data_IF_476122937568
#
_entry.id   IF_476122937568
#
_cell.length_a   1.000
_cell.length_b   1.000
_cell.length_c   1.000
_cell.angle_alpha   90.00
_cell.angle_beta   90.00
_cell.angle_gamma   90.00
#
_symmetry.space_group_name_H-M   'P 1'
#
loop_
_entity.id
_entity.type
_entity.pdbx_description
1 polymer ?
#
# COMPACT_ATOMS: atom_id res chain seq x y z
N UNK A 1 -22.91 -32.16 -10.96
CA UNK A 1 -22.99 -31.39 -12.16
C UNK A 1 -21.73 -29.99 -10.81
N UNK A 2 -20.70 -29.70 -11.55
CA UNK A 2 -19.55 -28.74 -11.68
C UNK A 2 -19.52 -27.26 -11.76
N UNK A 3 -19.91 -26.36 -11.15
CA UNK A 3 -20.34 -24.96 -11.80
C UNK A 3 -18.68 -24.67 -11.89
N UNK A 4 -18.56 -24.35 -13.18
CA UNK A 4 -17.63 -23.86 -13.46
C UNK A 4 -17.99 -22.24 -13.25
N UNK A 5 -17.01 -21.45 -12.33
CA UNK A 5 -17.24 -20.07 -12.14
C UNK A 5 -16.21 -19.69 -12.80
N UNK A 6 -16.36 -19.00 -14.41
CA UNK A 6 -15.28 -18.29 -15.24
C UNK A 6 -15.03 -17.24 -14.82
N UNK A 7 -14.29 -17.05 -13.53
CA UNK A 7 -13.80 -15.72 -13.00
C UNK A 7 -13.10 -14.94 -14.08
N UNK A 8 -13.36 -14.17 -15.02
CA UNK A 8 -12.77 -13.17 -16.09
C UNK A 8 -11.60 -12.38 -14.69
N UNK A 9 -10.05 -12.77 -14.67
CA UNK A 9 -9.32 -11.84 -14.13
C UNK A 9 -8.65 -10.79 -15.07
N UNK A 10 -9.43 -9.56 -15.16
CA UNK A 10 -8.40 -8.58 -15.12
C UNK A 10 -7.08 -9.07 -15.43
N UNK A 11 -6.20 -9.53 -16.04
CA UNK A 11 -5.10 -9.93 -16.15
C UNK A 11 -4.45 -8.17 -17.34
N UNK A 12 -4.72 -7.23 -16.21
CA UNK A 12 -3.94 -6.39 -17.35
C UNK A 12 -2.70 -6.46 -18.40
N UNK A 13 -2.51 -6.89 -19.37
CA UNK A 13 -1.61 -7.13 -20.11
C UNK A 13 -0.54 -5.86 -20.35
N UNK A 14 0.14 -5.83 -19.26
CA UNK A 14 1.11 -4.39 -19.26
C UNK A 14 2.16 -4.50 -20.28
N UNK A 15 2.27 -4.70 -21.57
CA UNK A 15 3.77 -5.07 -21.92
C UNK A 15 4.33 -3.84 -21.65
N UNK A 16 5.90 -3.97 -21.79
CA UNK A 16 6.66 -3.28 -22.29
C UNK A 16 7.01 -1.73 -21.81
N UNK A 17 6.68 -0.78 -20.92
CA UNK A 17 7.64 0.32 -20.95
C UNK A 17 8.38 0.50 -19.35
N UNK A 18 9.37 0.51 -19.43
CA UNK A 18 9.91 0.31 -17.71
C UNK A 18 10.57 1.58 -17.85
N UNK A 19 9.96 2.09 -16.31
CA UNK A 19 10.89 3.24 -15.58
C UNK A 19 10.86 2.79 -14.23
N UNK A 20 11.74 1.93 -13.60
CA UNK A 20 12.22 1.51 -12.10
C UNK A 20 12.13 2.62 -11.38
N UNK A 21 11.82 3.70 -11.01
CA UNK A 21 12.37 5.13 -10.23
C UNK A 21 12.59 4.60 -8.69
N UNK A 22 13.22 3.28 -8.47
CA UNK A 22 13.90 2.69 -7.54
C UNK A 22 15.41 3.23 -7.35
N UNK A 23 15.60 4.50 -6.62
CA UNK A 23 16.88 5.00 -6.05
C UNK A 23 16.68 3.91 -5.13
N UNK A 24 18.38 3.42 -4.76
CA UNK A 24 19.11 2.74 -3.58
C UNK A 24 18.86 3.13 -2.17
N UNK A 25 18.15 2.90 -1.50
CA UNK A 25 17.70 3.70 -0.69
C UNK A 25 17.55 2.56 0.83
N UNK A 26 19.04 2.81 1.61
CA UNK A 26 19.20 1.80 2.93
C UNK A 26 18.34 2.95 4.00
N UNK A 27 17.28 2.23 4.59
CA UNK A 27 16.62 3.07 5.71
C UNK A 27 15.58 2.31 6.39
N UNK A 28 15.54 2.53 8.07
CA UNK A 28 15.05 1.32 8.68
C UNK A 28 13.30 2.13 8.59
N UNK A 29 12.45 1.44 8.79
CA UNK A 29 10.75 1.97 9.53
C UNK A 29 11.12 0.93 10.45
N UNK A 30 10.10 1.99 11.28
CA UNK A 30 9.18 1.63 12.62
C UNK A 30 7.59 1.26 12.10
N UNK A 31 7.61 0.48 12.37
CA UNK A 31 5.80 0.94 12.67
C UNK A 31 5.00 -0.14 13.79
N UNK A 32 4.00 0.96 14.15
CA UNK A 32 3.37 0.35 15.34
C UNK A 32 1.62 0.28 14.60
N UNK A 33 0.93 -0.38 15.08
CA UNK A 33 -0.52 -0.27 14.72
C UNK A 33 -1.40 -0.83 15.40
N UNK A 34 -2.57 -0.92 15.12
CA UNK A 34 -3.99 -1.83 15.70
C UNK A 34 -4.94 -1.69 14.70
N UNK A 35 -5.32 -3.17 15.26
CA UNK A 35 -6.77 -3.32 13.84
C UNK A 35 -7.52 -3.48 14.90
N UNK A 36 -8.87 -2.84 14.91
CA UNK A 36 -10.19 -3.08 15.51
C UNK A 36 -11.17 -3.74 14.74
N UNK A 37 -11.35 -5.08 14.82
CA UNK A 37 -11.98 -5.72 14.37
C UNK A 37 -13.85 -5.49 14.71
N UNK A 38 -14.57 -4.60 13.80
CA UNK A 38 -15.96 -3.96 14.94
C UNK A 38 -17.00 -5.20 14.10
N UNK A 39 -16.98 -5.90 13.09
CA UNK A 39 -17.58 -7.29 12.64
C UNK A 39 -17.15 -7.98 12.42
N UNK A 40 -17.29 -9.52 11.80
CA UNK A 40 -16.97 -10.51 11.34
C UNK A 40 -16.31 -10.00 9.52
N UNK A 41 -16.47 -8.97 9.00
CA UNK A 41 -16.41 -8.71 7.75
C UNK A 41 -15.83 -7.01 7.90
N UNK A 42 -16.09 -6.95 8.82
CA UNK A 42 -15.65 -5.09 9.17
C UNK A 42 -14.17 -4.94 9.83
N UNK A 43 -13.45 -4.26 9.32
CA UNK A 43 -12.34 -3.48 10.63
C UNK A 43 -12.04 -2.27 10.65
N UNK A 44 -11.92 -1.33 11.44
CA UNK A 44 -10.92 -0.09 11.62
C UNK A 44 -9.49 -0.40 12.18
N UNK A 45 -8.76 0.56 11.56
CA UNK A 45 -6.92 0.19 11.62
C UNK A 45 -6.57 1.66 11.76
N UNK A 46 -5.16 1.64 12.89
CA UNK A 46 -4.61 2.80 12.55
C UNK A 46 -3.43 2.21 12.72
N UNK A 47 -2.23 3.21 11.99
CA UNK A 47 -0.78 2.79 12.19
C UNK A 47 0.21 4.06 12.00
N UNK A 48 0.39 3.85 12.86
CA UNK A 48 2.10 5.03 12.91
C UNK A 48 3.23 4.35 12.21
N UNK A 49 3.53 4.91 11.46
CA UNK A 49 5.05 4.89 11.14
C UNK A 49 6.17 5.69 11.00
N UNK A 50 7.59 5.12 11.30
CA UNK A 50 8.38 6.71 11.27
C UNK A 50 9.82 5.76 10.53
N UNK A 51 10.04 6.96 9.95
CA UNK A 51 11.27 6.67 8.92
C UNK A 51 12.78 7.41 9.22
N UNK A 52 13.55 6.78 8.80
CA UNK A 52 15.07 7.06 9.32
C UNK A 52 15.72 6.95 7.94
N UNK A 53 16.75 7.69 7.47
CA UNK A 53 17.56 7.38 6.48
C UNK A 53 18.80 6.88 7.24
N UNK A 54 19.91 6.53 6.40
CA UNK A 54 21.18 5.80 6.75
C UNK A 54 22.17 6.60 7.61
N UNK A 55 21.35 7.88 8.01
CA UNK A 55 22.40 8.66 8.89
C UNK A 55 21.74 8.92 10.49
N UNK A 56 21.15 7.97 10.82
CA UNK A 56 20.32 7.05 12.15
C UNK A 56 19.95 8.36 13.19
N UNK A 57 20.42 9.55 12.86
CA UNK A 57 20.31 10.78 13.88
C UNK A 57 19.16 11.46 13.47
N UNK A 58 18.26 11.75 12.75
CA UNK A 58 17.58 12.27 11.71
C UNK A 58 16.05 11.59 11.39
N UNK A 59 14.57 11.58 12.31
CA UNK A 59 13.56 11.32 11.45
C UNK A 59 13.11 12.07 9.98
N UNK A 60 13.34 11.27 9.01
CA UNK A 60 12.91 12.07 7.64
C UNK A 60 11.62 11.95 7.60
N UNK A 61 10.82 11.01 8.08
CA UNK A 61 9.26 10.80 7.44
C UNK A 61 8.54 10.07 8.34
N UNK A 62 7.54 10.54 8.86
CA UNK A 62 6.38 9.86 9.92
C UNK A 62 5.10 9.37 8.96
N UNK A 63 4.50 8.61 9.77
CA UNK A 63 2.57 8.66 8.62
C UNK A 63 1.77 8.33 10.04
N UNK A 64 1.05 8.58 9.36
CA UNK A 64 -0.44 8.31 10.35
C UNK A 64 -1.33 7.61 9.26
N UNK A 65 -1.53 6.16 9.43
CA UNK A 65 -2.45 6.01 8.34
C UNK A 65 -3.63 5.36 9.19
N UNK A 66 -4.87 5.99 8.56
CA UNK A 66 -6.69 5.48 9.04
C UNK A 66 -6.72 4.67 8.13
N UNK A 67 -7.24 3.68 8.28
CA UNK A 67 -8.24 2.76 7.97
C UNK A 67 -9.39 2.27 7.97
N UNK A 68 -10.23 2.09 7.10
CA UNK A 68 -11.44 1.21 7.11
C UNK A 68 -11.57 0.07 5.81
N UNK A 69 -11.69 -1.64 6.35
CA UNK A 69 -11.53 -2.74 5.64
C UNK A 69 -13.21 -3.27 5.96
N UNK A 70 -13.80 -3.62 4.75
CA UNK A 70 -14.74 -4.42 4.23
C UNK A 70 -14.30 -5.62 3.40
N UNK A 71 -14.74 -6.60 4.56
CA UNK A 71 -14.34 -7.86 3.80
C UNK A 71 -15.87 -8.57 2.67
N UNK A 72 -15.58 -8.24 1.38
CA UNK A 72 -16.60 -8.35 0.76
C UNK A 72 -17.12 -10.13 0.69
N UNK A 73 -15.86 -11.19 0.33
CA UNK A 73 -15.54 -12.14 0.04
C UNK A 73 -14.88 -12.83 1.30
N UNK A 74 -14.48 -13.71 1.62
CA UNK A 74 -13.43 -14.76 2.37
C UNK A 74 -11.70 -14.22 1.24
N UNK A 75 -11.73 -14.26 0.10
CA UNK A 75 -10.67 -14.25 -0.77
C UNK A 75 -10.82 -12.73 -1.21
N UNK A 76 -11.67 -11.74 -0.94
CA UNK A 76 -11.24 -10.46 -1.21
C UNK A 76 -12.16 -9.43 -0.42
N UNK A 77 -10.70 -8.07 -0.12
CA UNK A 77 -11.08 -7.22 0.89
C UNK A 77 -11.08 -5.85 0.31
N UNK A 78 -11.80 -5.16 0.34
CA UNK A 78 -11.99 -3.73 0.24
C UNK A 78 -11.21 -3.07 1.33
N UNK A 79 -10.43 -1.52 1.16
CA UNK A 79 -10.39 -0.97 2.16
C UNK A 79 -9.92 0.85 1.60
N UNK A 80 -10.70 1.58 2.27
CA UNK A 80 -10.30 3.10 2.52
C UNK A 80 -9.52 3.37 3.37
N UNK A 81 -8.40 4.10 2.89
CA UNK A 81 -7.67 5.19 3.97
C UNK A 81 -7.09 6.58 3.77
N UNK A 82 -6.76 7.05 4.41
CA UNK A 82 -6.57 8.07 4.67
C UNK A 82 -4.80 8.65 5.62
N UNK A 83 -3.90 8.62 4.94
CA UNK A 83 -2.60 9.04 5.65
C UNK A 83 -1.92 10.75 5.58
N UNK A 84 -1.67 10.41 6.61
CA UNK A 84 -0.88 11.81 6.59
C UNK A 84 0.32 11.44 6.53
N UNK A 85 1.59 12.00 5.98
CA UNK A 85 2.97 11.44 5.65
C UNK A 85 3.68 12.60 5.13
N UNK A 86 4.31 13.79 6.39
CA UNK A 86 5.12 14.66 6.15
C UNK A 86 6.31 14.07 6.70
N UNK A 87 7.20 14.64 5.09
CA UNK A 87 8.18 14.74 4.46
C UNK A 87 9.58 15.89 4.69
N UNK A 88 10.34 15.23 5.50
CA UNK A 88 11.12 16.05 5.85
C UNK A 88 12.20 16.99 4.44
N UNK A 89 11.99 17.79 4.40
CA UNK A 89 12.92 18.74 3.41
C UNK A 89 14.51 18.63 3.53
N UNK A 90 14.69 19.51 2.36
CA UNK A 90 16.44 19.11 2.34
C UNK A 90 16.96 20.99 3.49
N UNK A 91 16.19 21.46 3.68
CA UNK A 91 16.03 22.50 5.15
C UNK A 91 15.64 22.03 6.29
N UNK A 92 15.14 20.76 6.43
CA UNK A 92 14.85 20.21 7.76
C UNK A 92 13.29 20.50 8.46
N UNK A 93 12.64 21.56 7.33
CA UNK A 93 11.65 21.23 7.44
C UNK A 93 10.61 20.58 6.57
N UNK A 94 9.07 19.99 7.67
CA UNK A 94 8.67 18.85 6.95
C UNK A 94 6.94 19.38 6.30
N UNK A 95 7.14 18.76 5.38
CA UNK A 95 6.06 19.14 4.61
C UNK A 95 4.63 17.85 4.71
N UNK A 96 4.29 18.65 4.74
CA UNK A 96 2.75 17.47 5.00
C UNK A 96 1.83 17.25 3.56
N UNK A 97 2.17 16.01 3.56
CA UNK A 97 1.22 15.01 2.26
C UNK A 97 0.39 14.63 2.70
N UNK A 98 -0.57 14.79 2.06
CA UNK A 98 -2.19 13.85 2.90
C UNK A 98 -2.35 12.87 1.07
N UNK A 99 -2.07 11.45 2.01
CA UNK A 99 -2.91 10.25 0.40
C UNK A 99 -4.15 9.84 1.33
N UNK A 100 -5.00 9.87 -0.15
CA UNK A 100 -5.99 9.01 0.07
C UNK A 100 -6.01 7.85 -0.87
N UNK A 101 -6.28 6.80 -0.40
CA UNK A 101 -6.08 5.74 -1.02
C UNK A 101 -6.76 4.02 -0.96
N UNK A 102 -7.46 3.91 -2.35
CA UNK A 102 -8.57 2.61 -2.27
C UNK A 102 -7.50 1.55 -2.34
N UNK A 103 -8.00 0.51 -0.93
CA UNK A 103 -6.61 -1.07 -1.45
C UNK A 103 -8.01 -2.06 -1.39
N UNK A 104 -7.63 -2.72 -3.11
CA UNK A 104 -8.09 -4.18 -3.11
C UNK A 104 -7.37 -4.98 -2.89
N UNK A 105 -7.12 -6.23 -1.86
CA UNK A 105 -6.69 -7.31 -1.40
C UNK A 105 -7.49 -8.94 -1.83
N UNK A 106 -6.94 -9.46 -3.04
CA UNK A 106 -7.13 -10.60 -3.21
C UNK A 106 -6.55 -11.99 -2.85
N UNK A 107 -6.68 -12.33 -2.57
CA UNK A 107 -6.06 -13.78 -1.55
C UNK A 107 -7.22 -15.05 -1.58
N UNK A 108 -6.32 -16.23 -2.66
CA UNK A 108 -6.80 -17.47 -2.75
C UNK A 108 -6.04 -18.41 -2.92
N UNK A 109 -6.48 -19.49 -1.87
CA UNK A 109 -5.70 -21.06 -1.63
C UNK A 109 -6.32 -21.29 -2.99
N UNK A 110 -5.06 -21.69 -3.52
CA UNK A 110 -4.52 -22.93 -4.53
C UNK A 110 -5.03 -24.44 -4.45
N UNK A 111 -3.80 -24.56 -3.12
CA UNK A 111 -3.87 -25.84 -2.06
C UNK A 111 -3.57 -25.49 -1.02
N UNK A 112 -2.98 -26.80 -0.41
CA UNK A 112 -2.76 -26.52 1.05
C UNK A 112 -1.78 -25.64 0.92
N UNK A 113 -0.46 -26.25 0.11
CA UNK A 113 0.92 -25.42 -0.37
C UNK A 113 0.91 -23.84 -0.73
N UNK A 114 0.17 -23.79 -1.85
CA UNK A 114 -0.08 -22.32 -2.50
C UNK A 114 -1.01 -21.58 -2.61
N UNK A 115 -0.65 -20.25 -2.18
CA UNK A 115 -1.19 -18.80 -2.43
C UNK A 115 -1.38 -18.05 -3.42
N UNK A 116 -2.05 -17.86 -3.81
CA UNK A 116 -2.30 -16.69 -4.94
C UNK A 116 -2.41 -15.09 -4.03
N UNK A 117 -1.53 -14.34 -4.03
CA UNK A 117 -1.92 -12.87 -3.95
C UNK A 117 -1.49 -11.94 -5.14
N UNK A 118 -3.18 -10.90 -4.80
CA UNK A 118 -2.97 -9.62 -5.77
C UNK A 118 -3.42 -8.45 -4.74
N UNK A 119 -2.96 -7.48 -5.12
CA UNK A 119 -3.05 -6.46 -4.45
C UNK A 119 -2.59 -4.77 -5.48
N UNK A 120 -4.35 -4.47 -5.36
CA UNK A 120 -4.38 -2.84 -5.98
C UNK A 120 -4.49 -1.69 -5.34
N UNK A 121 -3.80 -1.18 -5.73
CA UNK A 121 -3.89 0.29 -4.87
C UNK A 121 -4.08 1.48 -5.65
N UNK A 122 -5.06 2.51 -5.16
CA UNK A 122 -5.07 3.46 -6.15
C UNK A 122 -5.18 4.89 -4.95
N UNK A 123 -3.98 5.56 -5.60
CA UNK A 123 -3.60 6.78 -4.41
C UNK A 123 -3.30 7.55 -4.82
N UNK A 124 -4.53 9.00 -4.13
CA UNK A 124 -4.29 10.40 -4.64
C UNK A 124 -3.46 10.79 -3.84
N UNK A 125 -2.18 11.59 -4.08
CA UNK A 125 -1.31 12.06 -2.91
C UNK A 125 -1.44 14.06 -3.34
N UNK A 126 -1.87 14.85 -2.24
CA UNK A 126 -1.73 16.11 -2.18
C UNK A 126 -1.04 16.92 -1.03
N UNK A 127 -0.72 18.24 -1.43
CA UNK A 127 -0.33 18.93 -0.44
C UNK A 127 -1.10 20.06 -0.48
N UNK A 128 -2.20 20.23 0.85
CA UNK A 128 -3.37 21.36 0.90
C UNK A 128 -2.30 22.34 1.58
N UNK A 129 -3.11 23.85 1.30
CA UNK A 129 -2.92 25.04 2.05
C UNK A 129 -1.83 25.36 2.82
N UNK A 130 -0.71 25.66 2.15
CA UNK A 130 0.15 26.06 3.17
C UNK A 130 0.83 27.27 2.51
N UNK A 131 0.55 27.51 1.25
CA UNK A 131 1.51 27.92 0.04
C UNK A 131 0.18 28.72 -1.75
N UNK A 132 -0.20 28.97 -0.91
CA UNK A 132 -1.32 30.09 -1.94
C UNK A 132 -0.53 31.56 -1.77
N UNK A 133 0.02 31.30 -0.94
CA UNK A 133 0.58 32.93 -0.52
C UNK A 133 1.51 33.19 -0.94
N UNK A 134 2.58 32.30 -1.55
CA UNK A 134 4.06 31.96 -2.09
C UNK A 134 4.46 31.61 -3.33
N UNK A 135 3.14 31.64 -4.20
CA UNK A 135 2.90 31.15 -5.46
C UNK A 135 3.70 30.02 -6.22
N UNK A 136 3.97 28.98 -5.18
CA UNK A 136 4.10 27.38 -4.72
C UNK A 136 2.52 27.00 -5.51
N UNK A 137 3.20 25.87 -6.83
CA UNK A 137 2.09 25.60 -7.66
C UNK A 137 1.44 23.95 -6.89
N UNK A 138 0.02 24.07 -6.42
CA UNK A 138 -0.22 22.88 -6.43
C UNK A 138 0.45 21.66 -6.11
N UNK A 139 0.97 20.64 -5.63
CA UNK A 139 0.89 19.22 -5.78
C UNK A 139 -0.04 18.13 -5.65
N UNK A 140 -0.02 17.56 -7.06
CA UNK A 140 -0.96 16.40 -6.93
C UNK A 140 -0.35 15.34 -7.41
N UNK A 141 -0.61 13.86 -7.61
CA UNK A 141 -0.36 12.63 -8.10
C UNK A 141 -1.21 11.43 -8.02
N UNK A 142 -1.40 11.01 -8.68
CA UNK A 142 -2.15 9.69 -8.96
C UNK A 142 -1.25 8.39 -8.91
N UNK A 143 -1.53 7.79 -7.96
CA UNK A 143 -0.53 6.48 -8.03
C UNK A 143 -1.57 4.58 -8.16
N UNK A 144 -1.02 4.18 -9.07
CA UNK A 144 -1.95 2.88 -9.42
C UNK A 144 -0.96 2.13 -8.81
N UNK A 145 -0.49 1.01 -7.65
CA UNK A 145 0.25 0.07 -7.35
C UNK A 145 -0.32 -1.28 -7.59
N UNK A 146 0.08 -1.86 -8.21
CA UNK A 146 -0.28 -3.38 -8.60
C UNK A 146 0.98 -4.22 -7.91
N UNK A 147 0.38 -5.38 -7.08
CA UNK A 147 1.73 -6.29 -6.21
C UNK A 147 0.89 -7.31 -6.37
N UNK A 148 1.30 -8.54 -7.36
CA UNK A 148 1.00 -9.85 -7.89
C UNK A 148 2.08 -11.00 -7.35
N UNK A 149 1.67 -12.04 -6.65
CA UNK A 149 2.97 -13.23 -5.94
C UNK A 149 2.28 -14.30 -5.85
N UNK A 150 2.76 -15.18 -5.89
CA UNK A 150 2.62 -16.76 -5.22
C UNK A 150 3.41 -16.88 -4.08
N UNK A 151 2.59 -17.68 -2.81
CA UNK A 151 3.43 -18.39 -1.67
C UNK A 151 3.38 -19.40 -1.63
N UNK A 152 4.25 -20.22 -1.13
CA UNK A 152 4.55 -21.43 -0.79
C UNK A 152 4.25 -21.71 0.75
N UNK A 153 3.30 -22.47 1.59
CA UNK A 153 3.33 -22.54 2.59
C UNK A 153 4.34 -23.84 2.98
N UNK A 154 5.02 -23.80 3.61
CA UNK A 154 6.32 -24.68 4.08
C UNK A 154 5.74 -25.55 5.49
N UNK A 155 4.76 -24.98 5.97
CA UNK A 155 4.86 -25.25 7.81
C UNK A 155 3.73 -24.13 7.98
N UNK A 156 3.04 -24.68 9.14
CA UNK A 156 2.16 -23.65 9.28
C UNK A 156 2.53 -22.38 10.14
N UNK A 157 4.45 -22.48 9.85
CA UNK A 157 5.22 -20.87 10.89
C UNK A 157 5.76 -20.76 9.83
N UNK A 158 6.21 -21.01 8.13
CA UNK A 158 7.19 -21.04 7.57
C UNK A 158 6.52 -20.77 6.28
N UNK A 159 6.55 -19.56 5.56
CA UNK A 159 5.99 -19.24 4.55
C UNK A 159 7.08 -18.92 3.24
N UNK A 160 7.23 -19.22 2.27
CA UNK A 160 8.63 -18.15 1.18
C UNK A 160 7.18 -17.83 0.20
N UNK A 161 7.59 -16.53 0.00
CA UNK A 161 6.81 -15.41 -1.08
C UNK A 161 7.53 -15.03 -2.51
N UNK A 162 7.15 -15.45 -3.24
CA UNK A 162 7.60 -14.32 -4.42
C UNK A 162 6.65 -13.47 -4.93
N UNK A 163 6.83 -11.87 -5.48
CA UNK A 163 5.71 -11.15 -5.90
C UNK A 163 6.70 -10.22 -6.80
N UNK A 164 5.86 -9.44 -7.42
CA UNK A 164 6.53 -8.68 -8.57
C UNK A 164 5.15 -7.32 -8.14
N UNK A 165 5.72 -5.78 -7.92
CA UNK A 165 4.92 -4.76 -7.69
C UNK A 165 5.32 -4.27 -8.91
N UNK A 166 4.48 -3.29 -9.38
CA UNK A 166 4.47 -2.11 -10.41
C UNK A 166 3.80 -1.33 -10.05
N UNK A 167 4.02 0.02 -10.26
CA UNK A 167 3.76 1.23 -9.85
C UNK A 167 3.52 2.11 -11.11
N UNK A 168 2.34 2.74 -11.29
CA UNK A 168 2.43 3.85 -12.13
C UNK A 168 2.07 4.95 -11.55
N UNK A 169 2.67 5.90 -12.30
CA UNK A 169 2.38 7.61 -11.62
C UNK A 169 1.54 8.35 -13.13
#
# INVERSE_FOLDING_TARGET
MKRIHLLIFPMSGSFFFYSQNRINDAGAWLSLGANYKTYSNQAVSVMFRFRQYENFTQLNSWYVDIGYAYRILSSLKLSLHYALNPTQTRYGVFIPLHQYYIRMDYRKFLNKYFTFYNRVIVQHTNRFIADIDNGSKPYYRTDFRERVGIGYNISSSSNWFLHNEWMYT
#
